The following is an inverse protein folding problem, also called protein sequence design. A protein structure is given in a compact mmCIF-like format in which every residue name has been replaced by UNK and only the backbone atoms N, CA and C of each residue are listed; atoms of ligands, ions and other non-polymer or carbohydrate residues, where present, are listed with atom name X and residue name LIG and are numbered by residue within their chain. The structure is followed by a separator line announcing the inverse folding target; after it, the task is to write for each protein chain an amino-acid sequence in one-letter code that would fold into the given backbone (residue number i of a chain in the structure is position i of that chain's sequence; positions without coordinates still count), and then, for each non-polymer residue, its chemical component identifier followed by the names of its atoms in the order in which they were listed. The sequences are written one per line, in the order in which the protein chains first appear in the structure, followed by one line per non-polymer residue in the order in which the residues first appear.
data_IF_033352893537
#
_entry.id   IF_033352893537
#
_cell.length_a   1.000
_cell.length_b   1.000
_cell.length_c   1.000
_cell.angle_alpha   90.00
_cell.angle_beta   90.00
_cell.angle_gamma   90.00
#
_symmetry.space_group_name_H-M   'P 1'
#
loop_
_entity.id
_entity.type
_entity.pdbx_description
1 polymer ?
#
# COMPACT_ATOMS: atom_id res chain seq x y z
N UNK A 1 -6.94 28.42 -7.16
CA UNK A 1 -5.50 28.67 -5.99
C UNK A 1 -4.70 27.84 -7.38
N UNK A 2 -3.64 28.51 -7.55
CA UNK A 2 -2.68 27.81 -8.15
C UNK A 2 -1.40 27.15 -7.09
N UNK A 3 -1.04 26.08 -7.22
CA UNK A 3 0.09 25.34 -6.58
C UNK A 3 1.42 26.24 -7.13
N UNK A 4 1.84 26.63 -5.95
CA UNK A 4 3.19 26.96 -5.68
C UNK A 4 4.32 26.32 -5.52
N UNK A 5 5.23 25.38 -6.30
CA UNK A 5 5.96 24.95 -6.25
C UNK A 5 6.87 25.76 -5.20
N UNK A 6 7.47 24.87 -3.92
CA UNK A 6 8.72 25.19 -3.34
C UNK A 6 10.15 25.18 -4.35
N UNK A 7 10.76 26.12 -4.13
CA UNK A 7 12.33 25.93 -4.69
C UNK A 7 13.21 25.45 -4.32
N UNK A 8 13.64 24.36 -5.02
CA UNK A 8 14.70 23.11 -4.89
C UNK A 8 15.80 23.92 -4.30
N UNK A 9 16.28 25.08 -4.17
CA UNK A 9 17.29 26.08 -3.55
C UNK A 9 16.98 26.84 -2.23
N UNK A 10 15.74 26.86 -2.09
CA UNK A 10 15.21 27.13 -1.41
C UNK A 10 16.14 27.07 0.64
N UNK A 11 16.80 27.82 1.34
CA UNK A 11 17.10 28.16 2.67
C UNK A 11 15.74 27.85 3.49
N UNK A 12 16.55 26.97 4.40
CA UNK A 12 15.16 26.38 5.40
C UNK A 12 14.47 27.46 6.27
N UNK A 13 14.78 28.72 6.04
CA UNK A 13 13.68 29.76 5.93
C UNK A 13 13.10 30.15 4.69
N UNK A 14 13.40 30.00 3.56
CA UNK A 14 12.62 30.13 2.51
C UNK A 14 11.20 29.47 2.23
N UNK A 15 11.78 27.93 2.76
CA UNK A 15 10.65 27.28 2.60
C UNK A 15 9.38 27.16 3.91
N UNK A 16 9.92 27.93 5.14
CA UNK A 16 9.24 27.88 6.03
C UNK A 16 8.14 29.37 5.51
N UNK A 17 8.61 30.35 5.53
CA UNK A 17 8.22 31.71 5.24
C UNK A 17 6.95 31.30 4.04
N UNK A 18 6.89 30.17 3.32
CA UNK A 18 6.30 29.82 2.14
C UNK A 18 5.10 29.08 2.76
N UNK A 19 5.50 28.42 3.65
CA UNK A 19 4.33 27.74 4.89
C UNK A 19 3.61 28.52 5.39
N UNK A 20 4.19 29.40 5.77
CA UNK A 20 3.95 30.38 6.77
C UNK A 20 2.57 31.22 6.13
N UNK A 21 2.93 32.03 4.79
CA UNK A 21 2.34 32.22 3.80
C UNK A 21 1.03 31.77 3.18
N UNK A 22 1.05 30.33 2.95
CA UNK A 22 0.01 29.55 2.52
C UNK A 22 -0.79 29.40 3.66
N UNK A 23 -0.42 28.47 4.73
CA UNK A 23 -1.37 29.19 5.98
C UNK A 23 -2.44 29.74 6.41
N UNK A 24 -1.29 31.15 6.15
CA UNK A 24 -2.55 32.56 6.27
C UNK A 24 -3.47 32.62 5.08
N UNK A 25 -2.97 32.55 4.60
CA UNK A 25 -3.55 32.92 3.04
C UNK A 25 -5.20 31.69 3.32
N UNK A 26 -5.29 30.29 3.34
CA UNK A 26 -5.77 29.58 3.83
C UNK A 26 -6.74 29.73 4.77
N UNK A 27 -6.02 30.51 6.08
CA UNK A 27 -6.80 30.79 7.66
C UNK A 27 -7.72 31.98 6.80
N UNK A 28 -7.42 33.11 6.33
CA UNK A 28 -7.64 34.32 5.55
C UNK A 28 -8.77 33.99 5.20
N UNK A 29 -8.83 33.01 3.83
CA UNK A 29 -10.09 32.62 2.88
C UNK A 29 -11.60 32.02 3.63
N UNK A 30 -10.80 31.12 4.73
CA UNK A 30 -11.15 30.47 5.63
C UNK A 30 -12.43 31.35 6.30
N UNK A 31 -11.60 32.17 6.80
CA UNK A 31 -12.44 33.32 7.91
C UNK A 31 -13.87 34.33 6.98
N UNK A 32 -13.10 34.96 5.77
CA UNK A 32 -13.83 35.61 4.77
C UNK A 32 -14.86 34.92 3.99
N UNK A 33 -14.86 33.48 3.67
CA UNK A 33 -15.30 32.80 2.91
C UNK A 33 -15.32 31.54 3.05
N UNK A 34 -15.35 30.62 3.83
CA UNK A 34 -15.70 29.19 3.96
C UNK A 34 -16.53 28.49 3.11
N UNK A 35 -17.77 29.32 2.44
CA UNK A 35 -18.41 28.36 1.50
C UNK A 35 -17.42 28.42 0.60
N UNK A 36 -16.74 29.11 0.12
CA UNK A 36 -16.08 29.45 -1.35
C UNK A 36 -14.88 28.16 -1.22
N UNK A 37 -14.51 28.30 0.07
CA UNK A 37 -13.25 27.12 0.29
C UNK A 37 -14.39 25.57 -0.11
N UNK A 38 -15.37 25.27 1.16
CA UNK A 38 -16.23 23.82 0.45
C UNK A 38 -16.37 23.54 -0.90
N UNK A 39 -16.51 24.73 -1.43
CA UNK A 39 -17.45 24.45 -2.91
C UNK A 39 -16.14 23.96 -4.03
N UNK A 40 -14.77 25.01 -3.73
CA UNK A 40 -13.88 25.10 -4.88
C UNK A 40 -13.23 23.52 -4.53
N UNK A 41 -13.16 22.93 -3.05
CA UNK A 41 -12.22 21.87 -2.40
C UNK A 41 -13.38 20.82 -3.36
N UNK A 42 -14.91 20.54 -2.95
CA UNK A 42 -15.64 19.53 -3.54
C UNK A 42 -14.95 19.75 -4.95
N UNK A 43 -15.13 20.43 -5.43
CA UNK A 43 -15.49 20.59 -7.36
C UNK A 43 -13.85 20.18 -7.77
N UNK A 44 -12.97 20.50 -6.87
CA UNK A 44 -11.10 19.60 -6.79
C UNK A 44 -11.44 18.37 -6.44
N UNK A 45 -12.10 18.21 -5.52
CA UNK A 45 -12.19 16.52 -5.63
C UNK A 45 -12.56 15.72 -6.15
N UNK A 46 -14.36 16.10 -6.83
CA UNK A 46 -14.95 15.79 -8.10
C UNK A 46 -14.21 16.08 -9.40
N UNK A 47 -13.48 16.67 -9.68
CA UNK A 47 -13.02 16.67 -11.21
C UNK A 47 -11.39 15.76 -10.30
N UNK A 48 -11.12 15.27 -9.45
CA UNK A 48 -9.68 14.47 -9.28
C UNK A 48 -10.40 12.93 -9.43
N UNK A 49 -12.24 12.80 -8.81
CA UNK A 49 -12.75 11.77 -8.59
C UNK A 49 -13.50 11.40 -10.52
N UNK A 50 -13.50 12.09 -11.15
CA UNK A 50 -13.44 11.92 -12.33
C UNK A 50 -12.38 11.76 -13.29
N UNK A 51 -11.48 11.97 -13.14
CA UNK A 51 -9.78 11.88 -13.92
C UNK A 51 -9.72 10.01 -13.28
N UNK A 52 -9.72 10.17 -11.63
CA UNK A 52 -9.54 8.92 -11.28
C UNK A 52 -10.55 7.92 -11.39
N UNK A 53 -12.32 7.66 -11.71
CA UNK A 53 -13.02 7.37 -11.95
C UNK A 53 -12.41 6.20 -13.59
N UNK A 54 -12.32 5.21 -13.01
CA UNK A 54 -12.18 4.59 -14.81
C UNK A 54 -12.89 5.17 -15.85
N UNK A 55 -12.69 6.04 -17.25
CA UNK A 55 -13.16 5.94 -18.13
C UNK A 55 -13.73 4.50 -18.20
N UNK A 56 -15.22 4.04 -18.06
CA UNK A 56 -15.35 2.74 -18.33
C UNK A 56 -14.86 1.59 -19.84
N UNK A 57 -14.16 2.75 -20.68
CA UNK A 57 -13.22 2.26 -21.76
C UNK A 57 -12.45 1.36 -20.97
N UNK A 58 -12.50 0.25 -20.49
CA UNK A 58 -10.68 -0.94 -20.13
C UNK A 58 -10.58 -0.63 -21.27
N UNK A 59 -9.12 -0.44 -21.21
CA UNK A 59 -8.46 -0.52 -22.46
C UNK A 59 -8.29 -1.50 -22.98
N UNK A 60 -8.04 -1.88 -24.66
CA UNK A 60 -8.47 -2.74 -25.50
C UNK A 60 -7.37 -4.03 -24.79
N UNK A 61 -8.07 -5.12 -24.28
CA UNK A 61 -6.93 -6.24 -24.03
C UNK A 61 -5.77 -6.36 -24.85
N UNK A 62 -4.99 -6.20 -24.05
CA UNK A 62 -3.56 -6.42 -25.11
C UNK A 62 -3.46 -7.72 -26.15
N UNK A 63 -2.76 -7.40 -27.24
CA UNK A 63 -2.78 -8.23 -27.88
C UNK A 63 -1.79 -9.40 -27.50
N UNK A 64 -0.69 -9.33 -26.55
CA UNK A 64 0.17 -9.84 -26.23
C UNK A 64 0.60 -9.91 -24.38
N UNK A 65 -0.64 -10.51 -23.89
CA UNK A 65 -1.15 -10.88 -22.75
C UNK A 65 0.38 -10.74 -21.66
N UNK A 66 0.97 -12.07 -22.37
CA UNK A 66 2.06 -12.56 -21.33
C UNK A 66 3.18 -11.68 -21.61
N UNK A 67 3.55 -11.09 -22.72
CA UNK A 67 4.34 -10.26 -22.37
C UNK A 67 4.19 -8.76 -21.87
N UNK A 68 2.92 -8.18 -21.47
CA UNK A 68 2.88 -7.48 -20.96
C UNK A 68 3.00 -8.11 -18.56
N UNK A 69 2.50 -9.37 -18.83
CA UNK A 69 2.53 -10.09 -17.74
C UNK A 69 3.63 -10.06 -17.26
N UNK A 70 4.64 -10.33 -17.99
CA UNK A 70 6.14 -10.42 -17.63
C UNK A 70 6.48 -8.87 -17.51
N UNK A 71 6.68 -8.18 -17.78
CA UNK A 71 6.95 -7.01 -18.19
C UNK A 71 6.68 -6.10 -17.07
N UNK A 72 5.14 -6.06 -16.71
CA UNK A 72 4.79 -5.77 -15.02
C UNK A 72 5.37 -6.42 -14.16
N UNK A 73 5.84 -7.48 -13.73
CA UNK A 73 6.31 -8.18 -12.72
C UNK A 73 7.80 -7.77 -13.11
N UNK A 74 8.94 -7.52 -14.03
CA UNK A 74 9.93 -6.76 -14.18
C UNK A 74 9.98 -5.60 -13.04
N UNK A 75 9.25 -4.93 -13.91
CA UNK A 75 8.91 -3.35 -13.41
C UNK A 75 8.44 -3.21 -12.01
N UNK A 76 7.59 -4.10 -11.57
CA UNK A 76 7.53 -4.40 -9.62
C UNK A 76 8.40 -4.93 -8.92
N UNK A 77 8.94 -5.67 -9.40
CA UNK A 77 10.52 -6.16 -9.01
C UNK A 77 11.52 -5.13 -8.70
N UNK A 78 11.67 -3.93 -10.12
CA UNK A 78 12.69 -3.02 -10.02
C UNK A 78 12.24 -1.92 -9.29
N UNK A 79 10.90 -1.52 -8.51
CA UNK A 79 10.39 -1.03 -7.49
C UNK A 79 10.69 -0.99 -6.07
N UNK A 80 11.23 -2.69 -5.83
CA UNK A 80 11.54 -2.93 -4.42
C UNK A 80 12.66 -2.10 -4.62
N UNK A 81 13.09 -1.23 -3.30
CA UNK A 81 14.36 -0.70 -2.62
C UNK A 81 14.80 -1.59 -1.32
N UNK A 82 16.06 -2.05 -1.40
CA UNK A 82 16.44 -2.96 -0.63
C UNK A 82 16.59 -2.38 0.87
N UNK A 83 17.62 -0.57 0.56
CA UNK A 83 17.84 -0.13 1.20
C UNK A 83 16.43 0.48 2.29
N UNK A 84 14.94 1.08 1.68
CA UNK A 84 14.08 1.22 2.19
C UNK A 84 13.46 0.14 2.44
N UNK A 85 13.52 -0.92 2.06
CA UNK A 85 12.45 -1.90 2.53
C UNK A 85 11.59 -2.34 2.11
N UNK A 86 11.40 -1.41 1.02
CA UNK A 86 9.62 -1.00 0.66
C UNK A 86 9.71 -0.74 -0.93
N UNK A 87 8.63 -1.04 -1.76
CA UNK A 87 8.08 -0.66 -3.15
C UNK A 87 8.27 1.44 -3.26
N UNK A 88 8.69 1.55 -4.23
CA UNK A 88 8.95 3.32 -4.48
C UNK A 88 7.33 3.02 -4.54
N UNK A 89 6.50 4.29 -4.72
CA UNK A 89 5.14 4.83 -4.18
C UNK A 89 4.53 4.19 -4.25
N UNK A 90 4.53 2.89 -3.95
CA UNK A 90 3.33 2.19 -2.86
C UNK A 90 2.67 2.37 -1.92
N UNK A 91 2.50 3.43 -1.68
CA UNK A 91 1.82 4.50 -0.75
C UNK A 91 2.23 3.84 0.98
N UNK A 92 1.13 4.02 1.66
CA UNK A 92 1.31 3.52 3.04
C UNK A 92 0.45 2.22 2.57
N UNK A 93 -0.09 1.77 2.34
CA UNK A 93 -1.04 0.22 2.52
C UNK A 93 0.10 -0.56 2.55
N UNK A 94 -0.88 -2.27 3.59
CA UNK A 94 -0.30 -3.31 3.98
C UNK A 94 0.20 -3.62 2.06
N UNK A 95 1.33 -4.24 1.62
CA UNK A 95 1.73 -4.77 0.37
C UNK A 95 0.81 -6.14 0.01
N UNK A 96 -0.14 -6.40 0.51
CA UNK A 96 -1.03 -7.57 -0.36
C UNK A 96 -0.83 -8.04 -1.01
N UNK A 97 -1.37 -6.72 -1.99
CA UNK A 97 -1.25 -7.51 -3.64
C UNK A 97 0.29 -8.16 -4.49
N UNK A 98 1.12 -6.62 -3.91
CA UNK A 98 2.62 -7.31 -4.41
C UNK A 98 2.71 -8.63 -4.15
N UNK A 99 2.65 -8.82 -2.73
CA UNK A 99 3.10 -10.05 -2.00
C UNK A 99 2.29 -10.87 -2.63
N UNK A 100 1.25 -11.22 -3.14
CA UNK A 100 0.36 -11.96 -4.01
C UNK A 100 1.01 -12.52 -5.39
N UNK A 101 1.10 -11.11 -6.35
CA UNK A 101 2.18 -11.00 -7.58
C UNK A 101 3.07 -11.67 -7.66
N UNK A 102 4.63 -11.53 -6.88
CA UNK A 102 5.76 -11.96 -6.30
C UNK A 102 5.18 -13.29 -6.18
N UNK A 103 4.40 -13.72 -5.04
CA UNK A 103 4.24 -15.17 -4.76
C UNK A 103 3.82 -15.89 -6.02
N UNK A 104 3.25 -15.67 -6.61
CA UNK A 104 2.75 -16.38 -7.82
C UNK A 104 3.46 -16.38 -8.66
N UNK A 105 4.50 -15.34 -9.36
CA UNK A 105 5.39 -15.40 -9.78
C UNK A 105 6.43 -16.50 -9.25
N UNK A 106 6.74 -16.48 -8.28
CA UNK A 106 7.49 -17.99 -8.00
C UNK A 106 7.30 -19.31 -8.17
N UNK A 107 6.04 -19.32 -7.79
CA UNK A 107 5.05 -20.55 -8.02
C UNK A 107 5.04 -21.01 -9.77
N UNK A 108 4.29 -20.07 -10.31
CA UNK A 108 3.83 -20.20 -11.62
C UNK A 108 5.14 -20.56 -12.50
N UNK A 109 5.03 -21.86 -13.10
CA UNK A 109 5.67 -21.99 -14.50
C UNK A 109 6.04 -21.41 -15.30
N UNK A 110 6.83 -21.09 -16.19
CA UNK A 110 7.02 -20.22 -17.37
C UNK A 110 7.58 -19.13 -17.52
N UNK A 111 7.87 -18.28 -15.81
CA UNK A 111 8.69 -17.41 -16.26
C UNK A 111 10.38 -17.31 -16.24
N UNK A 112 10.71 -16.44 -16.85
CA UNK A 112 12.39 -16.39 -16.67
C UNK A 112 13.18 -16.76 -15.16
N UNK A 113 14.15 -17.80 -15.33
CA UNK A 113 14.42 -17.89 -13.81
C UNK A 113 15.39 -16.49 -13.21
N UNK A 114 15.97 -15.98 -13.48
CA UNK A 114 16.37 -14.95 -13.51
C UNK A 114 15.03 -13.97 -12.47
N UNK A 115 14.26 -13.95 -13.84
CA UNK A 115 12.71 -13.02 -12.94
C UNK A 115 12.38 -13.95 -11.65
N UNK A 116 12.39 -15.12 -11.68
CA UNK A 116 11.56 -15.81 -10.86
C UNK A 116 12.79 -15.55 -9.22
N UNK A 117 13.92 -15.45 -9.43
CA UNK A 117 14.75 -15.88 -8.41
C UNK A 117 14.58 -14.38 -8.05
N UNK A 118 14.70 -13.16 -8.56
CA UNK A 118 14.35 -11.99 -8.00
C UNK A 118 12.67 -12.15 -7.07
N UNK A 119 11.99 -12.43 -7.15
CA UNK A 119 10.97 -12.67 -7.38
C UNK A 119 10.58 -12.97 -5.52
N UNK A 120 11.37 -14.64 -5.84
CA UNK A 120 11.49 -14.94 -4.46
C UNK A 120 12.34 -14.22 -3.47
N UNK A 121 13.55 -13.63 -4.25
CA UNK A 121 14.60 -12.88 -2.98
C UNK A 121 13.44 -11.47 -2.46
N UNK A 122 12.62 -10.74 -3.34
CA UNK A 122 12.15 -9.57 -3.10
C UNK A 122 10.65 -10.16 -1.91
N UNK A 123 10.23 -11.30 -2.30
CA UNK A 123 8.49 -11.70 -1.23
C UNK A 123 9.63 -12.34 0.11
N UNK A 124 11.22 -13.05 -0.08
CA UNK A 124 11.27 -13.66 1.05
C UNK A 124 11.75 -12.28 2.06
N UNK A 125 12.44 -11.36 1.57
CA UNK A 125 12.91 -10.18 2.20
C UNK A 125 11.70 -9.21 3.19
N UNK A 126 10.79 -8.97 1.80
CA UNK A 126 9.82 -8.21 2.30
C UNK A 126 9.01 -8.68 3.36
N UNK A 127 8.69 -10.26 3.48
CA UNK A 127 7.86 -11.14 4.62
C UNK A 127 9.09 -11.10 5.63
N UNK A 128 9.98 -11.25 5.54
CA UNK A 128 10.34 -11.23 6.48
C UNK A 128 10.56 -9.85 7.34
N UNK A 129 10.56 -8.53 6.51
CA UNK A 129 10.72 -7.36 7.56
C UNK A 129 8.96 -7.17 7.97
N UNK A 130 8.16 -7.18 7.24
CA UNK A 130 6.70 -7.27 7.69
C UNK A 130 6.04 -8.39 8.77
N UNK A 131 6.80 -9.15 9.05
CA UNK A 131 6.82 -10.31 10.05
C UNK A 131 7.87 -10.57 11.58
N UNK A 132 8.11 -9.51 10.97
CA UNK A 132 9.35 -8.67 12.41
C UNK A 132 9.15 -7.31 12.90
N UNK A 133 8.15 -6.71 12.36
CA UNK A 133 7.55 -5.13 12.12
C UNK A 133 6.26 -5.08 12.95
N UNK A 134 6.22 -4.02 13.32
CA UNK A 134 5.00 -3.64 14.49
C UNK A 134 3.71 -3.81 13.40
N UNK A 135 3.70 -3.34 12.35
CA UNK A 135 2.49 -4.07 11.54
C UNK A 135 1.56 -5.29 11.61
N UNK A 136 2.38 -6.21 12.50
CA UNK A 136 1.53 -7.28 13.28
C UNK A 136 1.58 -6.95 13.94
N UNK A 137 0.76 -7.50 15.14
CA UNK A 137 0.38 -7.27 16.39
C UNK A 137 1.04 -8.59 17.23
N UNK A 138 2.02 -7.85 17.76
CA UNK A 138 2.60 -9.88 18.54
C UNK A 138 1.74 -10.22 19.68
N UNK A 139 0.48 -9.17 20.31
CA UNK A 139 -0.74 -9.98 21.26
C UNK A 139 -1.40 -10.69 20.82
N UNK A 140 -1.62 -10.38 19.81
CA UNK A 140 -3.29 -10.64 19.33
C UNK A 140 -3.15 -11.24 17.92
N UNK A 141 -1.87 -10.94 17.17
CA UNK A 141 -1.54 -11.21 15.83
C UNK A 141 -2.48 -10.72 14.84
N UNK A 142 -3.10 -9.69 14.93
CA UNK A 142 -4.04 -8.74 14.12
C UNK A 142 -2.70 -7.69 13.29
N UNK A 143 -3.24 -7.72 12.06
CA UNK A 143 -2.41 -6.89 10.97
C UNK A 143 -3.02 -5.89 11.19
N UNK A 144 -2.25 -4.49 10.71
CA UNK A 144 -2.40 -3.38 10.28
C UNK A 144 -2.85 -2.69 8.52
N UNK A 145 -3.64 -2.46 8.36
CA UNK A 145 -3.78 -2.01 6.77
C UNK A 145 -3.06 -0.98 6.50
N UNK A 146 -2.38 -0.30 7.16
CA UNK A 146 -1.58 0.38 6.43
C UNK A 146 -0.30 1.14 7.66
N UNK A 147 0.48 1.64 7.07
CA UNK A 147 1.95 2.57 7.95
C UNK A 147 1.70 3.73 8.01
N UNK A 148 2.59 4.36 8.77
CA UNK A 148 2.94 5.77 8.89
C UNK A 148 4.47 5.99 8.46
N UNK A 149 4.57 7.04 7.95
CA UNK A 149 6.19 7.01 7.16
C UNK A 149 6.71 6.04 6.23
N UNK A 150 7.75 6.17 6.03
CA UNK A 150 8.39 4.97 4.81
C UNK A 150 8.59 4.00 5.51
N UNK A 151 8.79 3.37 7.09
CA UNK A 151 8.80 1.84 7.44
C UNK A 151 8.06 1.33 8.43
N UNK A 152 7.94 0.05 7.67
CA UNK A 152 7.02 -0.88 8.57
C UNK A 152 6.79 -0.39 10.41
N UNK A 153 7.52 0.34 10.82
CA UNK A 153 7.88 0.23 12.52
C UNK A 153 6.45 1.06 12.88
N UNK A 154 6.11 1.47 12.10
CA UNK A 154 4.63 2.69 12.75
C UNK A 154 3.31 2.21 11.89
N UNK A 155 2.58 1.26 12.63
CA UNK A 155 1.17 1.12 12.08
C UNK A 155 0.49 2.43 12.22
N UNK A 156 -0.40 2.94 11.22
CA UNK A 156 -2.12 3.29 11.20
C UNK A 156 -2.54 2.42 12.12
N UNK A 157 -3.25 2.95 13.23
CA UNK A 157 -3.89 1.40 14.54
C UNK A 157 -5.64 1.42 14.01
N UNK A 158 -5.61 0.98 12.26
CA UNK A 158 -6.70 0.45 11.83
C UNK A 158 -7.13 -0.85 11.01
N UNK A 159 -7.62 -1.57 11.96
CA UNK A 159 -8.05 -3.03 11.38
C UNK A 159 -9.56 -3.21 11.47
N UNK A 160 -9.78 -4.17 9.97
CA UNK A 160 -10.85 -4.35 10.04
C UNK A 160 -10.87 -5.56 9.10
N UNK A 161 -11.88 -6.58 8.91
CA UNK A 161 -11.53 -8.12 8.48
C UNK A 161 -11.66 -8.31 7.47
N UNK A 162 -11.81 -7.41 5.76
CA UNK A 162 -11.86 -7.31 4.70
C UNK A 162 -10.09 -7.57 4.99
N UNK A 163 -9.20 -6.42 5.34
CA UNK A 163 -7.97 -6.12 5.18
C UNK A 163 -7.03 -7.27 5.94
N UNK A 164 -7.53 -7.71 7.20
CA UNK A 164 -6.99 -8.96 7.60
C UNK A 164 -7.11 -10.30 6.44
N UNK A 165 -8.24 -10.28 6.02
CA UNK A 165 -8.41 -11.77 5.29
C UNK A 165 -7.61 -11.55 4.58
N UNK A 166 -7.22 -10.35 3.58
CA UNK A 166 -6.71 -10.11 2.27
C UNK A 166 -4.91 -10.12 2.62
N UNK A 167 -4.68 -10.14 4.01
CA UNK A 167 -3.11 -9.86 4.20
C UNK A 167 -2.94 -11.50 4.76
N UNK A 168 -3.84 -12.21 5.38
CA UNK A 168 -3.87 -13.19 5.95
C UNK A 168 -3.34 -14.16 4.29
N UNK A 169 -4.41 -14.14 3.47
CA UNK A 169 -4.22 -14.90 2.03
C UNK A 169 -2.80 -14.38 1.39
N UNK A 170 -2.31 -13.33 1.51
CA UNK A 170 -0.83 -12.55 0.68
C UNK A 170 0.20 -13.66 1.49
N UNK A 171 -0.39 -14.01 3.05
CA UNK A 171 1.21 -14.34 3.92
C UNK A 171 0.89 -15.80 3.80
N UNK A 172 0.06 -16.66 3.10
CA UNK A 172 -0.40 -17.89 3.14
C UNK A 172 0.33 -18.01 1.35
N UNK A 173 0.44 -17.19 0.37
CA UNK A 173 0.86 -17.35 -0.99
C UNK A 173 2.25 -17.25 -0.27
N UNK A 174 2.68 -16.48 -0.26
CA UNK A 174 4.33 -15.65 0.40
C UNK A 174 4.66 -17.23 1.15
N UNK A 175 4.17 -17.62 1.91
CA UNK A 175 4.89 -18.90 2.80
C UNK A 175 4.91 -20.28 1.20
N UNK A 176 3.52 -20.27 0.35
CA UNK A 176 3.75 -21.18 -0.48
C UNK A 176 4.70 -20.94 -1.07
N UNK A 177 5.67 -19.84 -1.80
CA UNK A 177 6.40 -19.61 -2.57
C UNK A 177 7.97 -19.45 -1.97
N UNK A 178 8.30 -19.13 -0.57
CA UNK A 178 9.44 -19.07 0.31
C UNK A 178 9.69 -20.22 1.16
N UNK A 179 8.21 -20.90 1.62
CA UNK A 179 8.84 -22.15 2.82
C UNK A 179 9.03 -21.50 3.97
N UNK A 180 8.49 -20.02 4.62
CA UNK A 180 9.06 -19.52 5.33
C UNK A 180 7.86 -19.78 6.43
N UNK A 181 8.27 -20.37 7.25
CA UNK A 181 7.10 -20.77 8.54
C UNK A 181 6.47 -19.37 9.44
N UNK A 182 7.55 -18.78 9.34
CA UNK A 182 7.14 -17.51 10.33
C UNK A 182 6.27 -17.09 9.73
N UNK A 183 6.23 -16.40 8.73
CA UNK A 183 5.22 -16.25 7.60
C UNK A 183 4.10 -16.89 7.78
N UNK A 184 3.58 -18.17 7.88
CA UNK A 184 2.78 -19.22 7.98
C UNK A 184 2.10 -18.89 9.45
N UNK A 185 2.97 -18.98 10.28
CA UNK A 185 2.98 -18.52 12.18
C UNK A 185 1.77 -17.35 12.10
N UNK A 186 2.38 -16.18 11.10
CA UNK A 186 2.04 -14.55 11.67
C UNK A 186 0.47 -14.98 10.31
N UNK A 187 -0.28 -15.26 9.54
CA UNK A 187 -1.12 -15.97 8.43
C UNK A 187 -2.03 -16.62 10.02
N UNK A 188 -1.81 -17.21 10.26
CA UNK A 188 -2.52 -18.50 11.51
C UNK A 188 -3.12 -17.52 12.56
N UNK A 189 -1.99 -16.74 13.02
CA UNK A 189 -2.29 -15.54 14.13
C UNK A 189 -3.56 -14.86 13.71
N UNK A 190 -3.33 -14.30 12.40
CA UNK A 190 -4.24 -13.58 11.83
C UNK A 190 -5.45 -13.76 11.57
N UNK A 191 -5.99 -14.93 11.22
CA UNK A 191 -6.90 -16.10 11.72
C UNK A 191 -7.73 -15.99 12.51
N UNK A 192 -6.85 -16.40 13.68
CA UNK A 192 -7.32 -16.53 14.90
C UNK A 192 -7.77 -15.50 15.62
N UNK A 193 -7.55 -13.96 15.31
CA UNK A 193 -7.40 -12.71 15.10
C UNK A 193 -8.91 -12.40 14.78
N UNK A 194 -9.18 -12.62 13.27
CA UNK A 194 -10.50 -12.32 13.13
C UNK A 194 -11.39 -13.40 13.61
N UNK A 195 -11.20 -14.40 14.16
CA UNK A 195 -12.33 -15.66 14.61
C UNK A 195 -12.55 -15.04 16.38
N UNK A 196 -11.63 -14.50 16.73
CA UNK A 196 -12.09 -13.68 17.67
C UNK A 196 -12.47 -12.46 17.93
N UNK A 197 -12.11 -11.68 16.94
CA UNK A 197 -12.89 -10.38 17.26
C UNK A 197 -13.69 -9.54 16.16
N UNK A 198 -14.00 -10.57 15.35
CA UNK A 198 -14.31 -10.10 13.51
C UNK A 198 -15.81 -11.64 13.86
N UNK A 199 -15.86 -12.64 14.24
CA UNK A 199 -17.44 -13.04 14.70
C UNK A 199 -18.17 -12.76 15.00
N UNK A 200 -19.64 -13.06 13.75
CA UNK A 200 -21.11 -12.47 14.69
C UNK A 200 -21.61 -13.57 14.88
N UNK A 201 -23.01 -12.82 15.99
CA UNK A 201 -23.75 -14.00 16.72
C UNK A 201 -24.14 -15.46 15.14
N UNK A 202 -24.39 -14.97 13.77
CA UNK A 202 -25.03 -15.61 13.31
C UNK A 202 -24.00 -16.35 12.66
N UNK A 203 -22.45 -16.39 12.67
CA UNK A 203 -21.64 -17.40 12.65
C UNK A 203 -20.57 -16.46 11.24
N UNK A 204 -20.71 -15.08 10.81
CA UNK A 204 -20.22 -14.63 9.74
C UNK A 204 -19.11 -13.73 10.48
N UNK A 205 -18.33 -12.83 8.84
CA UNK A 205 -17.80 -11.68 9.80
C UNK A 205 -18.01 -10.71 9.64
N UNK A 206 -17.70 -9.28 10.83
CA UNK A 206 -18.04 -8.06 10.07
C UNK A 206 -16.53 -7.29 10.46
#
# INVERSE_FOLDING_TARGET
MAWIPADTDASGTGIRRLFDQSSEMVSQTWREDSDYIIRNSTADNLARVERLTPSAKLPPASTQPAVDTLSSIRQLVSLYDSGSRSFGSSGSLFPSGTLDLLSLAVITPGLPKDLTNRCLETTTNLTQDLCTSAMIDPLDGGIFNSRIGSSWSLPNFARDSQSQARAMVSLLNSYRATGNRDTLDRALAALAFVEKHHTTANGLFS
#
